data_IF_339090930908
#
_entry.id   IF_339090930908
#
_cell.length_a   1.000
_cell.length_b   1.000
_cell.length_c   1.000
_cell.angle_alpha   90.00
_cell.angle_beta   90.00
_cell.angle_gamma   90.00
#
_symmetry.space_group_name_H-M   'P 1'
#
loop_
_entity.id
_entity.type
_entity.pdbx_description
1 polymer ?
#
# COMPACT_ATOMS: atom_id res chain seq x y z
N UNK A 1 -5.92 5.93 1.99
CA UNK A 1 -4.96 4.81 0.99
C UNK A 1 -4.03 5.52 0.57
N UNK A 2 -2.80 5.02 0.98
CA UNK A 2 -1.21 5.53 0.90
C UNK A 2 -1.52 5.04 -0.81
N UNK A 3 -2.15 4.65 -1.52
CA UNK A 3 -2.36 4.84 -2.79
C UNK A 3 -2.23 6.44 -3.62
N UNK A 4 -2.89 6.66 -2.94
CA UNK A 4 -3.47 8.21 -3.46
C UNK A 4 -2.18 9.27 -2.66
N UNK A 5 -1.40 9.01 -2.33
CA UNK A 5 -0.01 9.63 -1.81
C UNK A 5 0.72 10.58 -2.78
N UNK A 6 1.04 9.23 -3.88
CA UNK A 6 2.41 9.90 -4.91
C UNK A 6 1.01 10.84 -6.40
N UNK A 7 -0.27 10.72 -6.71
CA UNK A 7 -0.76 11.12 -7.17
C UNK A 7 -1.17 12.83 -6.52
N UNK A 8 -1.39 12.86 -5.02
CA UNK A 8 -1.35 14.04 -4.73
C UNK A 8 0.03 14.96 -4.74
N UNK A 9 0.95 13.84 -4.39
CA UNK A 9 1.99 15.05 -4.30
C UNK A 9 2.16 15.63 -5.98
N UNK A 10 2.01 14.50 -7.21
CA UNK A 10 1.77 15.12 -8.60
C UNK A 10 1.11 16.04 -9.26
N UNK A 11 0.09 16.34 -8.01
CA UNK A 11 -1.15 17.48 -8.46
C UNK A 11 -0.54 18.65 -7.89
N UNK A 12 0.20 18.75 -6.69
CA UNK A 12 0.79 19.69 -6.03
C UNK A 12 1.80 20.27 -6.90
N UNK A 13 2.94 19.77 -7.46
CA UNK A 13 3.53 19.92 -8.34
C UNK A 13 3.00 20.89 -9.80
N UNK A 14 1.98 20.02 -10.41
CA UNK A 14 1.17 20.78 -11.37
C UNK A 14 1.06 21.46 -11.10
N UNK A 15 -0.14 22.06 -10.09
CA UNK A 15 -0.75 23.49 -9.22
C UNK A 15 0.77 24.17 -9.38
N UNK A 16 1.95 24.03 -8.78
CA UNK A 16 3.07 24.95 -8.40
C UNK A 16 3.48 25.28 -9.79
N UNK A 17 3.52 24.54 -10.92
CA UNK A 17 4.09 24.56 -12.29
C UNK A 17 3.33 26.04 -13.16
N UNK A 18 1.51 25.68 -12.88
CA UNK A 18 0.60 26.81 -13.43
C UNK A 18 0.83 28.02 -12.32
N UNK A 19 0.87 28.20 -11.19
CA UNK A 19 1.20 29.36 -10.44
C UNK A 19 2.55 29.99 -10.89
N UNK A 20 3.17 29.37 -10.78
CA UNK A 20 4.66 29.94 -11.46
C UNK A 20 4.48 30.68 -12.82
N UNK A 21 4.09 30.18 -13.91
CA UNK A 21 4.00 30.52 -14.82
C UNK A 21 3.05 31.58 -15.11
N UNK A 22 2.00 32.01 -14.74
CA UNK A 22 1.14 33.06 -14.83
C UNK A 22 1.81 34.35 -13.83
N UNK A 23 2.80 34.08 -13.05
CA UNK A 23 3.46 34.89 -12.32
C UNK A 23 4.35 35.48 -12.55
N UNK A 24 5.06 35.10 -13.91
CA UNK A 24 6.09 35.70 -14.81
C UNK A 24 5.31 36.70 -15.15
N UNK A 25 4.23 37.28 -15.48
CA UNK A 25 3.78 38.59 -16.19
C UNK A 25 3.09 39.33 -14.70
N UNK A 26 3.40 39.30 -13.71
CA UNK A 26 3.41 40.43 -12.73
C UNK A 26 4.08 40.40 -11.71
N UNK A 27 5.29 40.54 -11.74
CA UNK A 27 6.38 40.57 -10.47
C UNK A 27 5.85 41.19 -9.28
N UNK A 28 5.14 42.00 -8.66
CA UNK A 28 4.44 42.78 -7.94
C UNK A 28 3.88 42.00 -6.40
N UNK A 29 2.88 41.16 -7.08
CA UNK A 29 1.81 40.45 -6.23
C UNK A 29 3.47 40.03 -5.03
N UNK A 30 3.40 40.36 -3.81
CA UNK A 30 3.05 39.74 -2.72
C UNK A 30 2.96 38.20 -2.20
N UNK A 31 1.67 37.94 -2.20
CA UNK A 31 0.64 36.86 -2.17
C UNK A 31 1.57 35.89 -3.06
N UNK A 32 1.61 36.27 -4.40
CA UNK A 32 1.92 34.87 -5.41
C UNK A 32 3.19 34.52 -4.71
N UNK A 33 4.69 34.63 -3.99
CA UNK A 33 5.45 34.82 -3.74
C UNK A 33 5.33 34.05 -2.50
N UNK A 34 4.25 34.32 -1.66
CA UNK A 34 3.94 33.45 -0.07
C UNK A 34 3.87 32.24 -1.01
N UNK A 35 2.46 32.02 -1.27
CA UNK A 35 1.95 30.70 -2.11
C UNK A 35 3.04 29.67 -3.00
N UNK A 36 3.90 30.81 -3.43
CA UNK A 36 5.09 29.81 -4.01
C UNK A 36 5.31 29.07 -3.35
N UNK A 37 6.25 29.96 -2.00
CA UNK A 37 6.90 29.03 -1.06
C UNK A 37 6.50 28.35 -0.46
N UNK A 38 5.03 28.62 -0.04
CA UNK A 38 4.12 27.45 0.62
C UNK A 38 4.15 25.92 -0.05
N UNK A 39 4.33 26.64 -1.14
CA UNK A 39 3.89 25.18 -2.36
C UNK A 39 5.06 24.43 -2.64
N UNK A 40 6.11 25.23 -2.56
CA UNK A 40 7.75 24.39 -2.37
C UNK A 40 7.87 23.80 -1.42
N UNK A 41 7.53 24.40 -0.25
CA UNK A 41 8.20 24.09 1.39
C UNK A 41 7.09 22.76 1.54
N UNK A 42 6.39 22.42 0.98
CA UNK A 42 5.27 21.22 1.36
C UNK A 42 5.45 20.40 0.22
N UNK A 43 6.24 20.39 -1.28
CA UNK A 43 6.60 19.73 -2.25
C UNK A 43 7.50 18.83 -1.24
N UNK A 44 8.50 19.69 -0.91
CA UNK A 44 9.69 19.63 -0.63
C UNK A 44 10.15 18.03 0.43
N UNK A 45 9.43 18.67 1.36
CA UNK A 45 8.91 17.32 2.67
C UNK A 45 8.22 16.62 2.60
N UNK A 46 7.52 16.48 1.40
CA UNK A 46 6.70 15.09 1.14
C UNK A 46 7.70 14.69 0.24
N UNK A 47 8.40 15.20 -0.68
CA UNK A 47 9.29 14.55 -1.62
C UNK A 47 10.53 13.63 -0.34
N UNK A 48 11.08 14.41 0.42
CA UNK A 48 11.77 13.99 1.35
C UNK A 48 11.62 12.99 1.83
N UNK A 49 10.26 12.87 2.45
CA UNK A 49 9.42 11.77 3.56
C UNK A 49 8.55 10.24 2.23
N UNK A 50 8.65 10.18 1.21
CA UNK A 50 8.26 9.80 0.12
C UNK A 50 8.43 9.43 -1.01
N UNK A 51 9.80 10.13 -1.72
CA UNK A 51 10.63 10.07 -2.70
C UNK A 51 11.31 8.29 -2.42
N UNK A 52 10.72 7.87 -4.35
CA UNK A 52 11.49 6.32 -4.17
C UNK A 52 10.70 5.39 -2.94
N UNK A 53 9.54 5.51 -2.16
CA UNK A 53 9.31 4.63 -1.31
C UNK A 53 8.61 3.63 -2.03
N UNK A 54 9.19 2.35 -1.94
CA UNK A 54 9.11 1.02 -3.24
C UNK A 54 7.76 0.79 -2.58
N UNK A 55 7.01 0.63 -1.57
CA UNK A 55 5.61 0.37 -0.92
C UNK A 55 4.27 1.15 -1.28
N UNK A 56 4.82 2.50 -1.65
CA UNK A 56 4.00 3.59 -2.16
C UNK A 56 3.93 3.21 -3.73
N UNK A 57 4.77 3.50 -4.49
CA UNK A 57 4.94 2.92 -5.81
C UNK A 57 4.31 1.28 -5.55
N UNK A 58 4.48 1.00 -5.21
CA UNK A 58 3.36 -0.99 -5.46
C UNK A 58 2.00 -0.29 -5.19
N UNK A 59 1.82 0.21 -4.03
CA UNK A 59 0.49 0.40 -4.02
C UNK A 59 -0.39 1.72 -4.79
N UNK A 60 0.28 2.38 -5.29
CA UNK A 60 -0.04 3.38 -6.68
C UNK A 60 -0.64 2.66 -7.60
N UNK A 61 0.52 1.24 -8.57
CA UNK A 61 0.64 0.75 -9.60
C UNK A 61 -0.66 0.07 -9.29
N UNK A 62 -0.99 -0.69 -7.98
CA UNK A 62 -1.66 -1.61 -7.86
C UNK A 62 -3.05 -0.99 -7.96
N UNK A 63 -3.36 0.41 -7.58
CA UNK A 63 -4.50 1.14 -7.59
C UNK A 63 -5.05 1.08 -9.19
N UNK A 64 -6.33 0.61 -9.54
CA UNK A 64 -6.75 0.04 -11.15
C UNK A 64 -7.28 1.64 -11.23
N UNK A 65 -7.39 2.68 -10.22
CA UNK A 65 -7.19 4.32 -10.50
C UNK A 65 -6.31 4.95 -10.81
N UNK A 66 -5.16 4.57 -10.54
CA UNK A 66 -3.85 5.39 -10.55
C UNK A 66 -3.29 4.63 -11.50
N UNK A 67 -2.82 3.35 -11.17
CA UNK A 67 -2.00 2.60 -12.24
C UNK A 67 -0.58 3.49 -12.25
N UNK A 68 -0.01 3.09 -13.27
CA UNK A 68 1.87 4.04 -13.48
C UNK A 68 1.57 5.42 -13.35
N UNK A 69 0.28 6.33 -14.16
CA UNK A 69 0.60 7.60 -14.61
C UNK A 69 1.17 8.56 -13.65
N UNK A 70 1.36 8.24 -12.57
CA UNK A 70 1.58 9.24 -11.12
C UNK A 70 3.38 8.61 -10.82
N UNK A 71 3.87 7.67 -11.43
CA UNK A 71 5.24 7.46 -10.62
C UNK A 71 5.89 7.72 -11.73
N UNK A 72 7.49 8.54 -10.95
CA UNK A 72 8.54 8.66 -12.00
C UNK A 72 9.45 7.70 -12.24
N UNK A 73 9.04 7.08 -14.15
CA UNK A 73 10.42 6.54 -13.84
C UNK A 73 10.84 6.75 -15.36
N UNK A 74 12.03 6.67 -15.44
CA UNK A 74 13.17 6.72 -16.76
C UNK A 74 12.87 6.02 -17.78
N UNK A 75 12.76 4.66 -17.48
CA UNK A 75 12.45 3.15 -18.42
C UNK A 75 11.02 2.81 -17.85
N UNK A 76 10.27 2.56 -18.61
CA UNK A 76 9.13 1.73 -18.16
C UNK A 76 9.33 -0.03 -18.51
N UNK A 77 10.07 -0.05 -18.56
CA UNK A 77 10.65 -1.56 -18.98
C UNK A 77 11.18 -1.83 -17.47
N UNK A 78 12.13 -0.68 -16.62
CA UNK A 78 12.77 -1.05 -15.52
C UNK A 78 11.44 -1.24 -14.57
N UNK A 79 10.36 -0.16 -14.70
CA UNK A 79 9.02 -0.49 -13.91
C UNK A 79 8.38 -1.58 -13.75
N UNK A 80 8.40 -2.11 -15.35
CA UNK A 80 7.36 -3.47 -15.14
C UNK A 80 8.13 -4.67 -14.84
N UNK A 81 9.50 -4.67 -14.73
CA UNK A 81 10.35 -5.63 -14.19
C UNK A 81 10.16 -5.86 -12.49
N UNK A 82 10.24 -3.98 -12.21
CA UNK A 82 9.97 -4.44 -10.34
C UNK A 82 8.95 -4.89 -9.86
N UNK A 83 7.35 -4.39 -10.82
CA UNK A 83 5.97 -4.66 -10.45
C UNK A 83 6.00 -6.38 -10.24
N UNK A 84 6.70 -6.83 -11.65
CA UNK A 84 6.70 -8.14 -11.58
C UNK A 84 7.52 -9.30 -10.52
N UNK A 85 8.35 -8.47 -10.51
CA UNK A 85 9.64 -9.42 -9.14
C UNK A 85 8.50 -9.25 -7.75
N UNK A 86 7.89 -7.81 -7.69
CA UNK A 86 7.14 -7.57 -6.79
C UNK A 86 5.81 -8.61 -6.57
N UNK A 87 5.49 -8.81 -7.60
CA UNK A 87 4.15 -10.01 -7.73
C UNK A 87 4.48 -11.05 -7.16
N UNK A 88 5.64 -11.95 -8.30
CA UNK A 88 6.29 -13.07 -8.00
C UNK A 88 6.58 -13.33 -6.77
N UNK A 89 7.26 -12.80 -6.25
CA UNK A 89 7.71 -12.85 -4.64
C UNK A 89 6.43 -12.64 -3.54
N UNK A 90 5.63 -12.39 -3.85
CA UNK A 90 4.06 -12.00 -3.34
C UNK A 90 3.50 -13.63 -3.27
N UNK A 91 3.33 -13.78 -4.63
CA UNK A 91 2.45 -14.98 -4.76
C UNK A 91 3.02 -16.23 -4.06
N UNK A 92 4.74 -16.45 -4.46
CA UNK A 92 5.07 -17.53 -4.04
C UNK A 92 5.29 -17.94 -2.60
N UNK A 93 5.04 -16.77 -1.94
CA UNK A 93 5.15 -16.47 -0.46
C UNK A 93 3.46 -16.83 0.07
N UNK A 94 2.82 -16.63 -0.85
CA UNK A 94 1.31 -17.26 -0.42
C UNK A 94 1.01 -18.26 -0.70
N UNK A 95 1.55 -19.04 -1.84
CA UNK A 95 1.38 -19.98 -2.19
C UNK A 95 2.39 -21.11 -1.35
N UNK A 96 3.31 -20.64 -0.57
CA UNK A 96 4.25 -21.74 -0.11
C UNK A 96 3.38 -22.17 1.21
N UNK A 97 2.62 -20.22 1.90
CA UNK A 97 2.60 -21.14 3.03
C UNK A 97 0.72 -21.82 3.07
N UNK A 98 0.19 -21.80 1.53
CA UNK A 98 -1.01 -22.25 1.36
C UNK A 98 -0.76 -23.39 1.52
N UNK A 99 0.42 -24.07 0.80
CA UNK A 99 1.03 -25.70 0.17
C UNK A 99 0.78 -26.47 1.77
N UNK A 100 1.55 -25.36 3.05
CA UNK A 100 2.33 -25.59 4.56
C UNK A 100 0.63 -25.94 4.64
N UNK A 101 -0.51 -25.13 4.90
CA UNK A 101 -1.34 -25.20 4.96
C UNK A 101 -2.82 -26.24 4.37
N UNK A 102 -2.38 -26.40 3.41
CA UNK A 102 -3.03 -27.67 2.36
C UNK A 102 -2.60 -29.33 2.62
N UNK A 103 -1.60 -29.56 3.58
CA UNK A 103 -1.17 -30.65 3.97
C UNK A 103 -1.98 -31.41 4.75
N UNK A 104 -2.87 -30.20 5.56
CA UNK A 104 -3.56 -30.70 6.57
C UNK A 104 -5.29 -31.07 5.93
N UNK A 105 -5.72 -30.48 4.90
CA UNK A 105 -6.56 -30.72 4.25
C UNK A 105 -6.74 -31.90 2.77
N UNK A 106 -5.89 -32.41 2.44
CA UNK A 106 -6.18 -33.58 1.35
C UNK A 106 -7.05 -34.33 1.78
N UNK A 107 -8.42 -34.03 1.70
CA UNK A 107 -9.45 -35.42 1.63
C UNK A 107 -10.88 -34.87 0.88
N UNK A 108 -10.61 -34.39 -0.40
CA UNK A 108 -11.47 -34.34 -1.67
C UNK A 108 -11.98 -34.21 -2.47
N UNK A 109 -11.30 -35.32 -3.61
CA UNK A 109 -11.62 -35.53 -5.17
C UNK A 109 -12.32 -35.61 -5.76
N UNK A 110 -13.40 -34.73 -6.09
CA UNK A 110 -14.61 -35.23 -6.85
C UNK A 110 -14.50 -34.54 -8.27
N UNK A 111 -14.81 -35.70 -8.92
CA UNK A 111 -14.89 -35.40 -10.54
C UNK A 111 -16.02 -34.71 -10.91
N UNK A 112 -16.10 -33.56 -11.07
CA UNK A 112 -17.18 -32.80 -11.69
C UNK A 112 -17.57 -33.31 -13.11
N UNK A 113 -19.18 -33.89 -13.47
CA UNK A 113 -19.28 -33.74 -14.59
C UNK A 113 -19.31 -32.90 -16.14
N UNK A 114 -19.40 -33.75 -16.89
CA UNK A 114 -18.90 -32.68 -18.51
C UNK A 114 -20.12 -32.02 -18.99
N UNK A 115 -20.48 -31.12 -19.01
CA UNK A 115 -21.15 -30.39 -19.27
C UNK A 115 -21.92 -30.01 -21.17
N UNK A 116 -23.01 -30.22 -21.90
CA UNK A 116 -23.68 -30.34 -22.93
C UNK A 116 -22.64 -29.70 -24.09
N UNK A 117 -22.05 -28.36 -23.96
CA UNK A 117 -21.46 -27.44 -24.90
C UNK A 117 -19.53 -28.30 -25.12
N UNK A 118 -19.36 -29.20 -24.29
CA UNK A 118 -18.69 -30.39 -24.39
C UNK A 118 -18.60 -31.56 -25.77
N UNK A 119 -19.86 -31.82 -25.57
CA UNK A 119 -20.35 -32.77 -26.52
C UNK A 119 -20.60 -32.07 -28.01
N UNK A 120 -20.89 -30.63 -27.91
CA UNK A 120 -20.94 -30.34 -29.35
C UNK A 120 -19.89 -29.61 -29.90
N UNK A 121 -18.98 -29.44 -29.20
CA UNK A 121 -17.68 -28.96 -29.72
C UNK A 121 -16.61 -30.39 -30.15
N UNK A 122 -16.73 -31.59 -29.39
CA UNK A 122 -15.88 -32.78 -29.10
C UNK A 122 -14.85 -32.30 -28.26
N UNK A 123 -14.83 -33.31 -27.24
CA UNK A 123 -13.68 -33.22 -26.53
C UNK A 123 -12.93 -34.04 -27.58
N UNK A 124 -11.62 -33.76 -27.92
CA UNK A 124 -10.47 -34.84 -28.56
C UNK A 124 -10.52 -35.86 -27.52
N UNK A 125 -10.67 -36.87 -27.77
CA UNK A 125 -10.34 -38.38 -27.35
C UNK A 125 -9.08 -38.71 -28.49
N UNK A 126 -8.00 -38.05 -27.66
CA UNK A 126 -6.82 -38.31 -28.28
C UNK A 126 -5.85 -38.58 -27.09
N UNK A 127 -4.98 -39.79 -26.85
CA UNK A 127 -4.32 -40.07 -26.16
C UNK A 127 -2.88 -39.34 -25.84
N UNK A 128 -2.83 -38.24 -26.22
CA UNK A 128 -1.49 -37.32 -26.42
C UNK A 128 -1.92 -36.39 -25.27
N UNK A 129 -2.03 -36.88 -23.51
CA UNK A 129 -1.84 -36.17 -22.79
C UNK A 129 -0.58 -35.16 -22.70
N UNK A 130 -0.91 -34.06 -23.27
CA UNK A 130 -0.46 -32.60 -22.95
C UNK A 130 1.61 -32.32 -22.79
N UNK A 131 1.50 -31.98 -24.15
CA UNK A 131 2.53 -31.12 -24.58
C UNK A 131 2.27 -29.41 -24.18
N UNK A 132 0.96 -29.69 -23.39
CA UNK A 132 1.08 -27.92 -22.74
C UNK A 132 2.20 -27.79 -22.06
N UNK A 133 3.46 -27.02 -22.45
CA UNK A 133 4.76 -26.44 -21.88
C UNK A 133 3.43 -25.42 -20.78
N UNK A 134 3.75 -25.78 -19.72
CA UNK A 134 3.32 -24.95 -18.38
C UNK A 134 3.72 -23.83 -18.52
N UNK A 135 3.28 -22.48 -19.16
CA UNK A 135 3.27 -21.11 -19.53
C UNK A 135 4.43 -20.88 -17.93
N UNK A 136 5.60 -20.32 -17.80
CA UNK A 136 6.38 -20.07 -16.80
C UNK A 136 5.22 -18.82 -15.90
N UNK A 137 5.75 -18.96 -14.60
CA UNK A 137 5.02 -18.03 -13.33
C UNK A 137 5.34 -16.31 -13.68
N UNK A 138 6.71 -15.99 -14.14
CA UNK A 138 7.13 -15.04 -14.90
C UNK A 138 6.55 -14.12 -16.09
N UNK A 139 6.18 -15.53 -16.96
CA UNK A 139 5.47 -14.84 -18.32
C UNK A 139 4.11 -14.81 -17.58
N UNK A 140 3.34 -15.56 -17.45
CA UNK A 140 2.21 -15.47 -16.53
C UNK A 140 1.87 -13.93 -16.05
N UNK A 141 2.40 -13.49 -15.30
CA UNK A 141 2.70 -12.00 -14.43
C UNK A 141 2.75 -10.99 -15.60
N UNK A 142 3.89 -11.23 -16.72
CA UNK A 142 4.08 -10.12 -17.41
C UNK A 142 2.77 -9.66 -18.57
N UNK A 143 2.21 -11.08 -18.62
CA UNK A 143 1.06 -10.93 -19.37
C UNK A 143 -0.54 -10.35 -18.71
N UNK A 144 -0.70 -10.49 -17.34
CA UNK A 144 -1.47 -9.98 -16.21
C UNK A 144 -1.01 -8.59 -16.51
N UNK A 145 0.45 -8.03 -15.87
CA UNK A 145 0.45 -7.08 -15.81
C UNK A 145 0.46 -6.21 -17.26
N UNK A 146 0.44 -6.30 -18.28
CA UNK A 146 0.46 -5.62 -19.47
C UNK A 146 -1.41 -5.53 -20.34
N UNK A 147 -1.90 -6.57 -19.57
CA UNK A 147 -3.57 -6.66 -19.72
C UNK A 147 -3.63 -5.60 -18.61
N UNK A 148 -3.19 -5.49 -17.36
CA UNK A 148 -3.74 -4.33 -16.61
C UNK A 148 -3.19 -2.96 -16.74
N UNK A 149 -1.98 -2.76 -17.16
CA UNK A 149 -1.65 -1.51 -16.91
C UNK A 149 -2.69 -0.71 -18.52
N UNK A 150 -2.67 -1.58 -20.15
CA UNK A 150 -3.64 -1.22 -21.04
C UNK A 150 -4.90 -1.43 -20.84
N UNK A 151 -5.90 -1.67 -19.17
CA UNK A 151 -7.32 -2.04 -19.44
C UNK A 151 -7.22 -0.49 -18.85
N UNK A 152 -8.58 0.40 -19.50
CA UNK A 152 -8.88 1.43 -18.92
C UNK A 152 -8.94 1.77 -17.41
N UNK A 153 -8.18 3.30 -16.85
CA UNK A 153 -8.93 3.62 -15.68
C UNK A 153 -10.02 3.53 -14.84
N UNK A 154 -10.35 2.80 -13.74
CA UNK A 154 -11.85 3.23 -13.20
C UNK A 154 -11.61 4.51 -12.56
N UNK A 155 -13.60 5.05 -12.56
CA UNK A 155 -13.28 6.54 -12.07
C UNK A 155 -12.62 6.50 -10.90
N UNK A 156 -12.39 8.02 -9.94
CA UNK A 156 -11.37 8.44 -8.55
C UNK A 156 -12.81 7.82 -7.60
N UNK A 157 -13.74 7.99 -7.36
CA UNK A 157 -14.70 7.63 -6.65
C UNK A 157 -15.51 6.21 -6.38
N UNK A 158 -14.87 5.12 -7.35
CA UNK A 158 -15.05 3.39 -7.53
C UNK A 158 -14.30 3.10 -6.57
N UNK A 159 -14.41 1.77 -5.77
CA UNK A 159 -13.66 1.11 -4.87
C UNK A 159 -12.66 0.04 -5.79
N UNK A 160 -11.32 0.66 -5.84
CA UNK A 160 -10.10 -0.57 -6.35
C UNK A 160 -10.44 -2.03 -5.25
N UNK A 161 -10.94 -2.22 -4.12
CA UNK A 161 -10.79 -3.32 -3.60
C UNK A 161 -12.01 -4.41 -4.26
N UNK A 162 -13.08 -3.67 -4.55
CA UNK A 162 -14.21 -4.32 -5.39
C UNK A 162 -14.06 -4.51 -6.92
N UNK A 163 -13.05 -3.60 -7.23
CA UNK A 163 -12.72 -3.86 -8.60
C UNK A 163 -11.79 -5.16 -8.73
N UNK A 164 -10.41 -5.08 -7.79
CA UNK A 164 -9.89 -6.49 -7.60
C UNK A 164 -10.47 -7.55 -7.45
N UNK A 165 -11.39 -7.38 -6.67
CA UNK A 165 -12.09 -8.92 -6.23
C UNK A 165 -13.44 -9.27 -7.60
N UNK A 166 -13.72 -8.42 -8.28
CA UNK A 166 -14.76 -8.81 -9.90
C UNK A 166 -13.61 -8.94 -10.77
N UNK A 167 -12.25 -8.58 -10.81
CA UNK A 167 -11.23 -9.28 -11.74
C UNK A 167 -10.47 -10.09 -11.76
N UNK A 168 -10.27 -10.87 -10.36
CA UNK A 168 -9.63 -11.08 -10.05
C UNK A 168 -8.97 -12.99 -10.54
N UNK A 169 -9.87 -13.27 -11.20
CA UNK A 169 -10.06 -14.38 -12.08
C UNK A 169 -9.07 -14.25 -13.78
N UNK A 170 -9.34 -12.56 -13.82
CA UNK A 170 -8.31 -12.38 -15.21
C UNK A 170 -6.74 -11.86 -14.51
N UNK A 171 -6.84 -11.36 -13.34
CA UNK A 171 -5.51 -10.94 -12.87
C UNK A 171 -5.25 -11.72 -11.37
N UNK A 172 -5.28 -13.00 -11.26
CA UNK A 172 -5.01 -13.93 -10.20
C UNK A 172 -4.14 -13.32 -9.54
N UNK A 173 -3.05 -13.26 -10.32
CA UNK A 173 -1.56 -13.19 -9.43
C UNK A 173 -1.03 -11.76 -8.99
N UNK A 174 -1.85 -10.83 -9.81
CA UNK A 174 -1.81 -9.57 -9.39
C UNK A 174 -2.63 -9.03 -8.18
N UNK A 175 -3.89 -9.64 -8.59
CA UNK A 175 -4.74 -9.91 -7.18
C UNK A 175 -4.38 -9.90 -5.78
N UNK A 176 -3.68 -10.71 -5.58
CA UNK A 176 -3.10 -11.07 -4.33
C UNK A 176 -2.34 -10.16 -3.86
N UNK A 177 -1.35 -9.71 -4.69
CA UNK A 177 -0.36 -8.49 -4.54
C UNK A 177 -1.17 -7.07 -4.45
N UNK A 178 -2.02 -7.15 -5.16
CA UNK A 178 -3.17 -6.03 -4.73
C UNK A 178 -3.94 -5.87 -3.60
N UNK A 179 -4.22 -7.01 -2.94
CA UNK A 179 -5.14 -7.22 -1.75
C UNK A 179 -3.85 -7.21 -0.51
N UNK A 180 -2.94 -7.32 -0.31
CA UNK A 180 -1.54 -7.28 0.13
C UNK A 180 -1.58 -6.13 0.56
N UNK A 181 -0.86 -5.00 -0.67
CA UNK A 181 -0.62 -4.04 -0.18
C UNK A 181 -1.87 -2.82 0.11
N UNK A 182 -2.92 -3.13 -0.35
CA UNK A 182 -4.25 -2.59 0.27
C UNK A 182 -4.42 -2.81 1.88
N UNK A 183 -4.66 -4.11 1.89
CA UNK A 183 -4.62 -4.02 3.33
C UNK A 183 -3.44 -3.42 4.70
N UNK A 184 -2.52 -3.20 3.76
CA UNK A 184 -1.78 -3.04 4.95
C UNK A 184 -1.84 -1.50 5.06
N UNK A 185 -2.30 -0.79 3.92
CA UNK A 185 -3.00 0.98 3.93
C UNK A 185 -4.02 0.76 4.97
N UNK A 186 -4.63 -0.28 4.97
CA UNK A 186 -6.06 0.16 6.02
C UNK A 186 -5.61 0.14 7.38
N UNK A 187 -4.50 -0.29 7.87
CA UNK A 187 -4.74 -0.82 9.29
C UNK A 187 -3.24 0.00 9.69
N UNK A 188 -2.40 1.18 9.09
CA UNK A 188 -1.65 1.94 9.04
C UNK A 188 -2.51 3.01 9.52
N UNK A 189 -3.46 3.38 8.67
CA UNK A 189 -4.70 4.60 8.87
C UNK A 189 -5.47 4.46 10.19
N UNK A 190 -5.88 3.12 10.56
CA UNK A 190 -6.46 2.33 11.32
C UNK A 190 -5.87 3.43 12.85
N UNK A 191 -4.42 2.31 12.83
CA UNK A 191 -3.51 2.47 13.94
C UNK A 191 -3.25 4.14 14.50
N UNK A 192 -3.07 4.65 12.85
CA UNK A 192 -3.21 6.51 13.58
C UNK A 192 -4.13 7.22 14.08
N UNK A 193 -4.86 7.25 13.76
CA UNK A 193 -6.77 7.40 14.10
C UNK A 193 -6.91 6.82 15.82
N UNK A 194 -6.62 5.65 15.93
CA UNK A 194 -6.78 5.07 17.55
C UNK A 194 -5.50 6.44 18.33
N UNK A 195 -4.41 6.17 17.96
CA UNK A 195 -3.34 6.95 18.52
C UNK A 195 -3.45 8.33 18.51
N UNK A 196 -4.34 8.53 18.13
CA UNK A 196 -4.53 10.33 17.65
C UNK A 196 -5.52 10.70 18.57
N UNK A 197 -6.93 9.82 18.89
CA UNK A 197 -7.93 9.70 19.93
C UNK A 197 -7.33 9.67 21.02
N UNK A 198 -6.63 8.39 21.17
CA UNK A 198 -5.99 8.04 23.11
C UNK A 198 -5.40 8.76 23.53
N UNK A 199 -4.70 9.82 23.19
CA UNK A 199 -3.47 11.37 23.29
C UNK A 199 -4.92 12.30 23.99
N UNK A 200 -6.13 12.10 24.17
CA UNK A 200 -6.95 13.11 24.43
C UNK A 200 -7.74 12.44 25.91
N UNK A 201 -7.68 11.41 26.60
CA UNK A 201 -8.41 10.82 27.53
C UNK A 201 -7.21 10.85 28.75
N UNK A 202 -6.34 11.31 28.98
CA UNK A 202 -5.61 11.45 30.32
C UNK A 202 -5.53 12.48 31.31
N UNK A 203 -6.35 13.95 31.26
CA UNK A 203 -6.54 14.50 32.36
C UNK A 203 -7.52 14.89 32.57
N UNK A 204 -8.34 13.38 33.30
CA UNK A 204 -9.59 13.74 34.43
C UNK A 204 -9.30 12.96 35.42
N UNK A 205 -9.49 13.66 36.24
CA UNK A 205 -9.98 12.62 37.65
C UNK A 205 -8.87 11.88 38.43
N UNK A 206 -8.20 12.44 39.27
CA UNK A 206 -7.89 11.67 40.82
C UNK A 206 -8.54 13.05 42.28
N UNK A 207 -8.74 13.43 42.06
CA UNK A 207 -9.22 14.35 43.47
C UNK A 207 -9.90 12.66 44.34
N UNK A 208 -8.97 12.43 45.05
CA UNK A 208 -9.26 11.73 46.29
C UNK A 208 -8.81 11.95 47.37
N UNK A 209 -9.51 12.73 48.17
CA UNK A 209 -9.86 13.38 49.55
C UNK A 209 -9.00 11.92 50.64
N UNK A 210 -7.40 12.28 51.26
CA UNK A 210 -7.59 10.94 52.12
C UNK A 210 -6.96 12.57 53.59
N UNK A 211 -7.52 12.20 54.34
CA UNK A 211 -6.97 13.16 56.03
C UNK A 211 -6.25 12.29 56.78
N UNK A 212 -5.59 12.60 57.37
CA UNK A 212 -4.42 12.44 58.50
C UNK A 212 -3.22 12.24 58.19
N UNK A 213 -2.55 12.57 59.68
CA UNK A 213 -1.34 13.23 59.42
C UNK A 213 -0.29 11.85 59.58
N UNK A 214 1.34 12.41 59.41
CA UNK A 214 2.41 12.28 59.74
C UNK A 214 3.59 13.56 59.33
N UNK A 215 4.20 14.50 59.91
CA UNK A 215 5.31 15.19 59.73
C UNK A 215 6.46 14.17 59.10
N UNK A 216 7.29 14.20 58.57
CA UNK A 216 8.76 14.54 58.32
C UNK A 216 9.11 14.99 57.23
N UNK A 217 10.52 15.91 57.00
CA UNK A 217 11.15 16.75 56.52
C UNK A 217 11.95 16.23 55.61
N UNK A 218 12.54 16.84 54.58
CA UNK A 218 13.44 16.86 54.34
C UNK A 218 13.96 16.97 52.47
N UNK A 219 14.81 18.60 52.20
CA UNK A 219 15.21 18.66 50.97
C UNK A 219 14.72 18.86 49.78
N UNK A 220 14.26 20.03 49.35
CA UNK A 220 14.20 19.66 47.58
C UNK A 220 15.34 19.83 46.74
N UNK A 221 14.76 18.78 45.72
CA UNK A 221 15.83 18.28 44.46
C UNK A 221 15.09 18.95 43.59
N UNK A 222 15.02 19.66 42.64
CA UNK A 222 14.44 20.60 41.45
C UNK A 222 15.43 19.01 40.23
N UNK A 223 14.37 17.79 39.89
CA UNK A 223 14.78 17.50 39.13
C UNK A 223 14.21 18.12 37.35
N UNK A 224 15.26 18.48 36.99
CA UNK A 224 14.75 19.40 35.95
C UNK A 224 14.80 18.12 34.97
N UNK A 225 13.30 17.68 34.03
CA UNK A 225 13.21 16.83 33.49
C UNK A 225 13.25 17.32 31.78
N UNK A 226 14.66 17.11 31.31
CA UNK A 226 15.52 17.41 30.49
C UNK A 226 14.28 16.83 29.16
N UNK A 227 13.94 17.59 28.18
CA UNK A 227 13.18 17.23 27.10
C UNK A 227 14.26 16.37 25.82
N UNK A 228 14.66 15.45 25.98
CA UNK A 228 14.59 14.47 25.26
C UNK A 228 13.99 14.71 23.87
N UNK A 229 14.42 14.95 23.00
CA UNK A 229 13.49 15.07 21.26
C UNK A 229 13.87 13.75 21.17
N UNK A 230 12.04 13.29 20.75
CA UNK A 230 11.75 12.08 19.75
C UNK A 230 12.78 11.63 18.57
N UNK A 231 14.20 11.47 18.40
CA UNK A 231 14.56 11.19 17.49
C UNK A 231 14.12 9.50 17.12
N UNK A 232 13.36 9.54 16.07
CA UNK A 232 13.15 8.33 15.47
C UNK A 232 14.46 7.11 15.44
N UNK A 233 14.61 6.07 15.69
CA UNK A 233 15.54 5.11 15.41
C UNK A 233 15.81 5.17 13.70
N UNK A 234 16.73 4.37 13.22
CA UNK A 234 17.38 4.77 11.97
C UNK A 234 16.87 3.57 11.45
N UNK A 235 16.61 3.12 10.27
CA UNK A 235 15.93 2.48 9.30
C UNK A 235 16.38 1.15 9.27
N UNK A 236 16.96 0.35 10.40
CA UNK A 236 17.58 -0.87 9.77
C UNK A 236 17.01 -2.15 10.43
N UNK A 237 15.91 -2.00 11.04
CA UNK A 237 15.01 -3.00 11.75
C UNK A 237 13.89 -3.11 11.49
N UNK A 238 13.79 -2.80 9.75
CA UNK A 238 12.34 -3.30 9.09
C UNK A 238 12.24 -5.17 8.89
N UNK A 239 13.24 -5.45 9.06
CA UNK A 239 13.18 -7.17 9.51
C UNK A 239 12.09 -7.61 10.87
N UNK A 240 11.63 -6.84 11.80
CA UNK A 240 11.18 -7.39 12.55
C UNK A 240 9.76 -6.63 12.70
N UNK A 241 9.45 -6.11 11.60
CA UNK A 241 7.86 -5.29 11.45
C UNK A 241 6.89 -6.49 10.38
N UNK A 242 8.03 -7.32 10.19
CA UNK A 242 7.38 -9.31 9.34
C UNK A 242 6.72 -9.98 10.37
N UNK A 243 7.02 -9.94 11.70
CA UNK A 243 6.45 -10.91 12.46
C UNK A 243 5.12 -10.12 13.46
N UNK A 244 4.26 -11.37 13.29
CA UNK A 244 3.08 -11.29 13.56
C UNK A 244 1.45 -11.22 13.22
N UNK A 245 0.82 -10.98 12.27
CA UNK A 245 -0.51 -10.89 12.28
C UNK A 245 -0.71 -12.09 11.82
N UNK A 246 -1.27 -13.09 12.89
CA UNK A 246 -2.23 -14.54 12.06
C UNK A 246 -3.64 -13.62 11.73
N UNK A 247 -3.53 -14.32 10.28
CA UNK A 247 -5.13 -14.40 9.62
C UNK A 247 -6.02 -15.04 10.25
N UNK A 248 -6.82 -14.33 11.24
CA UNK A 248 -8.00 -14.53 11.53
C UNK A 248 -9.04 -13.94 10.29
N UNK A 249 -9.80 -14.71 9.84
CA UNK A 249 -11.20 -14.13 8.84
C UNK A 249 -11.06 -14.95 7.93
#
# INVERSE_FOLDING_TARGET
MGSAILPVIFSLKSKLSQITQLNESDDTDINGGQIKNMYTTIIEVLDQRYQDNALLIMCTVLDPRFKIEYIKYNDLSVLKKTIAEFCETTYERIESDSYVNNISNQLASQKKPKTGLSVIFGTPENNNMDNFQEVPLSQKIKNELDLYINNPKIGVEQDSLDWWNINKTTYPIMFVSAKKVMTIQATSLASERIFSKGGISGYESTERKEDDATKESYTGEKKTVSRRGCQMPPLTDLKVALIVVPSRW
#
